data_IF_280585794633
#
_entry.id   IF_280585794633
#
_cell.length_a   1.000
_cell.length_b   1.000
_cell.length_c   1.000
_cell.angle_alpha   90.00
_cell.angle_beta   90.00
_cell.angle_gamma   90.00
#
_symmetry.space_group_name_H-M   'P 1'
#
loop_
_entity.id
_entity.type
_entity.pdbx_description
1 polymer ?
#
# COMPACT_ATOMS: atom_id res chain seq x y z
N UNK A 1 -6.64 -19.07 3.35
CA UNK A 1 -6.13 -17.59 3.56
C UNK A 1 -6.94 -16.86 2.08
N UNK A 2 -7.41 -15.96 1.91
CA UNK A 2 -8.00 -15.00 0.81
C UNK A 2 -7.79 -14.06 0.99
N UNK A 3 -7.11 -13.61 -0.71
CA UNK A 3 -6.76 -11.84 -0.77
C UNK A 3 -7.68 -11.31 -1.88
N UNK A 4 -7.64 -10.46 -0.83
CA UNK A 4 -8.65 -9.09 -1.70
C UNK A 4 -7.85 -7.89 -2.09
N UNK A 5 -8.09 -7.18 -3.59
CA UNK A 5 -7.63 -6.01 -4.17
C UNK A 5 -8.82 -5.44 -4.37
N UNK A 6 -8.74 -3.83 -4.37
CA UNK A 6 -10.01 -2.88 -4.12
C UNK A 6 -9.10 -1.61 -3.97
N UNK A 7 -9.26 -0.79 -5.31
CA UNK A 7 -8.82 0.55 -5.48
C UNK A 7 -9.52 1.21 -5.63
N UNK A 8 -10.06 2.49 -5.10
CA UNK A 8 -10.83 3.49 -5.64
C UNK A 8 -10.19 5.15 -6.17
N UNK A 9 -10.75 5.26 -6.87
CA UNK A 9 -10.87 6.68 -7.86
C UNK A 9 -10.46 7.81 -7.01
N UNK A 10 -10.45 7.53 -6.06
CA UNK A 10 -10.02 8.61 -5.26
C UNK A 10 -8.20 9.12 -4.71
N UNK A 11 -7.89 8.02 -5.27
CA UNK A 11 -6.33 7.77 -4.94
C UNK A 11 -5.98 6.88 -4.13
N UNK A 12 -6.72 5.71 -3.22
CA UNK A 12 -6.58 4.77 -2.60
C UNK A 12 -6.48 3.36 -2.98
N UNK A 13 -5.81 2.52 -2.70
CA UNK A 13 -5.44 1.39 -2.88
C UNK A 13 -5.68 0.15 -2.11
N UNK A 14 -6.23 -0.95 -1.66
CA UNK A 14 -5.96 -1.75 -0.56
C UNK A 14 -5.92 -3.08 -0.76
N UNK A 15 -4.61 -4.10 -0.65
CA UNK A 15 -4.51 -5.14 -0.57
C UNK A 15 -5.04 -5.72 0.98
N UNK A 16 -5.80 -6.75 0.98
CA UNK A 16 -6.04 -7.13 1.99
C UNK A 16 -6.08 -8.42 1.89
N UNK A 17 -5.62 -9.63 3.20
CA UNK A 17 -5.30 -10.83 3.21
C UNK A 17 -5.74 -11.05 4.44
N UNK A 18 -6.82 -12.05 4.46
CA UNK A 18 -7.77 -12.72 5.43
C UNK A 18 -7.21 -13.88 5.91
N UNK A 19 -7.05 -14.19 7.23
CA UNK A 19 -6.06 -15.49 7.47
C UNK A 19 -7.01 -16.02 8.90
N UNK A 20 -6.80 -17.38 9.23
CA UNK A 20 -7.75 -17.38 10.13
C UNK A 20 -6.96 -16.72 11.55
N UNK A 21 -5.99 -16.55 11.43
CA UNK A 21 -5.80 -15.52 12.81
C UNK A 21 -6.10 -14.15 13.02
N UNK A 22 -6.66 -13.29 11.67
CA UNK A 22 -6.35 -12.14 11.86
C UNK A 22 -7.07 -11.58 10.36
N UNK A 23 -6.18 -10.32 9.60
CA UNK A 23 -6.53 -9.27 8.70
C UNK A 23 -5.18 -8.72 8.56
N UNK A 24 -4.77 -9.11 7.46
CA UNK A 24 -3.46 -8.52 7.04
C UNK A 24 -4.13 -6.74 5.75
N UNK A 25 -3.64 -5.97 5.95
CA UNK A 25 -3.65 -5.01 5.16
C UNK A 25 -2.16 -3.83 4.83
N UNK A 26 -2.20 -3.82 3.33
CA UNK A 26 -1.36 -2.83 2.89
C UNK A 26 -2.32 -1.55 1.83
N UNK A 27 -2.34 -0.95 2.53
CA UNK A 27 -2.82 0.49 2.59
C UNK A 27 -2.13 1.29 1.68
N UNK A 28 -2.22 1.60 0.62
CA UNK A 28 -1.73 2.62 -0.21
C UNK A 28 -2.40 3.94 -0.83
N UNK A 29 -1.98 5.52 -0.63
CA UNK A 29 -3.02 6.59 -0.52
C UNK A 29 -1.71 7.28 -0.93
N UNK A 30 -2.84 7.72 -2.54
CA UNK A 30 -1.96 8.95 -3.14
C UNK A 30 -2.78 10.26 -2.91
N UNK A 31 -2.26 11.25 -2.69
CA UNK A 31 -2.93 12.71 -2.19
C UNK A 31 -2.79 13.18 -3.43
N UNK A 32 -3.76 13.52 -4.46
CA UNK A 32 -3.78 13.97 -5.59
C UNK A 32 -3.67 15.61 -5.25
N UNK A 33 -2.99 17.05 -5.53
CA UNK A 33 -3.02 18.02 -5.16
C UNK A 33 -2.25 18.64 -3.64
N UNK A 34 -1.12 17.81 -2.70
CA UNK A 34 -0.72 17.83 -2.12
C UNK A 34 0.37 17.49 -1.71
N UNK A 35 1.67 18.11 -2.03
CA UNK A 35 3.31 17.56 -2.34
C UNK A 35 3.72 16.76 -2.87
N UNK A 36 2.39 15.93 -3.69
CA UNK A 36 2.82 14.33 -4.60
C UNK A 36 3.17 13.46 -3.50
N UNK A 37 2.49 12.93 -2.38
CA UNK A 37 3.02 12.49 -1.44
C UNK A 37 2.34 10.88 -1.49
N UNK A 38 2.85 9.65 -1.12
CA UNK A 38 2.56 8.62 -1.30
C UNK A 38 2.23 8.11 -0.03
N UNK A 39 1.06 7.91 0.60
CA UNK A 39 0.87 7.17 2.10
C UNK A 39 1.05 5.78 2.28
N UNK A 40 1.80 4.76 2.58
CA UNK A 40 1.77 3.43 2.23
C UNK A 40 1.81 2.90 3.75
N UNK A 41 0.81 2.01 4.25
CA UNK A 41 0.47 1.80 5.81
C UNK A 41 0.16 0.10 5.51
N UNK A 42 0.72 -0.06 6.40
CA UNK A 42 0.76 -1.91 6.95
C UNK A 42 0.10 -2.10 8.24
N UNK A 43 -1.03 -2.56 8.20
CA UNK A 43 -1.79 -2.66 9.09
C UNK A 43 -2.19 -4.70 9.59
N UNK A 44 -1.89 -5.00 10.67
CA UNK A 44 -2.66 -6.52 10.92
C UNK A 44 -3.23 -6.31 12.44
N UNK A 45 -4.52 -6.65 11.53
CA UNK A 45 -5.28 -6.79 13.02
C UNK A 45 -5.62 -8.56 13.00
N UNK A 46 -5.39 -8.36 14.32
CA UNK A 46 -5.01 -10.20 15.02
C UNK A 46 -5.25 -9.90 16.29
N UNK A 47 -5.71 -11.32 16.68
CA UNK A 47 -5.95 -11.66 18.01
C UNK A 47 -5.52 -10.84 19.22
N UNK A 48 -4.17 -10.41 18.83
CA UNK A 48 -3.63 -9.74 19.75
C UNK A 48 -3.61 -8.21 19.91
N UNK A 49 -4.40 -7.80 18.97
CA UNK A 49 -4.30 -6.00 18.96
C UNK A 49 -4.18 -5.95 17.67
N UNK A 50 -4.28 -4.35 16.84
CA UNK A 50 -3.87 -3.92 15.88
C UNK A 50 -2.34 -3.08 15.82
N UNK A 51 -1.65 -3.94 14.84
CA UNK A 51 -0.24 -3.16 14.57
C UNK A 51 -0.40 -2.55 13.15
N UNK A 52 -0.14 -1.00 13.29
CA UNK A 52 0.16 -0.20 11.96
C UNK A 52 1.36 0.23 11.81
N UNK A 53 1.90 -0.04 11.02
CA UNK A 53 3.28 0.57 10.54
C UNK A 53 3.18 1.49 9.01
N UNK A 54 3.51 2.70 8.95
CA UNK A 54 3.43 3.75 8.10
C UNK A 54 4.88 4.68 7.52
N UNK A 55 4.68 4.52 6.37
CA UNK A 55 5.71 5.33 5.66
C UNK A 55 5.37 6.13 4.37
N UNK A 56 5.92 7.02 4.07
CA UNK A 56 5.55 8.74 3.27
C UNK A 56 6.59 8.20 2.32
N UNK A 57 6.17 8.21 0.88
CA UNK A 57 7.10 8.39 -0.05
C UNK A 57 6.40 9.53 -0.92
N UNK A 58 7.91 10.81 -1.17
CA UNK A 58 7.11 11.50 -2.18
C UNK A 58 7.68 11.38 -3.83
N UNK A 59 6.54 12.07 -4.84
CA UNK A 59 6.84 11.52 -6.21
C UNK A 59 7.82 11.32 -6.50
N UNK A 60 9.00 12.24 -6.27
CA UNK A 60 10.37 11.99 -7.16
C UNK A 60 11.05 10.68 -6.26
N UNK A 61 10.60 10.03 -5.53
CA UNK A 61 11.33 8.79 -4.96
C UNK A 61 10.21 7.75 -5.49
N UNK A 62 9.30 8.29 -5.39
CA UNK A 62 8.13 6.82 -5.92
C UNK A 62 8.52 6.75 -7.43
N UNK A 63 8.71 7.83 -8.27
CA UNK A 63 9.05 7.47 -9.63
C UNK A 63 10.24 6.68 -10.05
N UNK A 64 11.58 6.94 -9.01
CA UNK A 64 12.41 6.37 -9.01
C UNK A 64 12.09 4.93 -8.72
N UNK A 65 11.72 4.53 -8.03
CA UNK A 65 11.09 3.51 -7.47
C UNK A 65 10.01 2.40 -8.34
N UNK A 66 9.43 2.87 -9.45
CA UNK A 66 8.71 2.76 -10.29
C UNK A 66 9.70 2.26 -11.64
N UNK A 67 10.42 3.49 -12.01
CA UNK A 67 11.16 2.85 -12.64
C UNK A 67 12.14 2.03 -12.58
N UNK A 68 12.90 1.83 -11.13
CA UNK A 68 13.84 0.17 -11.23
C UNK A 68 12.77 -0.92 -11.19
N UNK A 69 11.58 -0.90 -10.95
CA UNK A 69 10.37 -2.04 -10.92
C UNK A 69 10.29 -2.64 -12.18
N UNK A 70 10.43 -1.48 -13.07
CA UNK A 70 10.50 -1.41 -14.76
C UNK A 70 11.17 -2.26 -15.34
N UNK A 71 12.57 -1.89 -14.96
CA UNK A 71 13.72 -2.41 -14.98
C UNK A 71 14.04 -3.73 -14.55
N UNK A 72 13.76 -4.04 -13.73
CA UNK A 72 13.22 -5.47 -12.95
C UNK A 72 12.05 -6.28 -13.16
N UNK A 73 11.52 -5.78 -14.39
CA UNK A 73 10.72 -6.25 -15.21
C UNK A 73 8.80 -6.97 -14.33
N UNK A 74 9.25 -6.47 -13.00
CA UNK A 74 8.35 -6.75 -12.14
C UNK A 74 6.26 -5.62 -12.92
N UNK A 75 6.91 -4.60 -13.17
CA UNK A 75 5.95 -3.88 -13.85
C UNK A 75 6.38 -3.51 -15.35
N UNK A 76 5.24 -3.59 -16.20
CA UNK A 76 4.53 -3.33 -17.44
C UNK A 76 4.62 -2.50 -17.88
#
# INVERSE_FOLDING_TARGET
>A
MQSTFRASDSGQAVFQNTTATGTEQLLVTLHPGSDSMAHIQIKEDVSGGLVSTSISINQSNLQKLVEWLRDQGAVQ
#
